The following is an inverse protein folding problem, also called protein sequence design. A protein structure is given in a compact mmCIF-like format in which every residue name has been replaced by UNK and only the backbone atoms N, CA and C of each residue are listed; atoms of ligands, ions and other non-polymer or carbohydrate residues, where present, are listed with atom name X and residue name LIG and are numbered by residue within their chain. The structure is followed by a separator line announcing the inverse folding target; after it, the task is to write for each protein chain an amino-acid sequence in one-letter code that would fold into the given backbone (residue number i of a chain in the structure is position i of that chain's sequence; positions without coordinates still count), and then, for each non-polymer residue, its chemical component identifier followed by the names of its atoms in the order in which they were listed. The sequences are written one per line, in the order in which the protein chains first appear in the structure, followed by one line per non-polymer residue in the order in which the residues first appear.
data_IF_190440830036
#
_entry.id   IF_190440830036
#
_cell.length_a   1.000
_cell.length_b   1.000
_cell.length_c   1.000
_cell.angle_alpha   90.00
_cell.angle_beta   90.00
_cell.angle_gamma   90.00
#
_symmetry.space_group_name_H-M   'P 1'
#
loop_
_entity.id
_entity.type
_entity.pdbx_description
1 polymer ?
#
# COMPACT_ATOMS: atom_id res chain seq x y z
N UNK A 1 7.98 11.13 22.24
CA UNK A 1 8.82 11.24 21.09
C UNK A 1 9.82 9.97 21.32
N UNK A 2 10.75 10.15 22.60
CA UNK A 2 11.97 9.50 22.79
C UNK A 2 11.47 7.55 22.99
N UNK A 3 10.37 7.52 23.72
CA UNK A 3 10.09 5.87 23.42
C UNK A 3 9.18 5.88 22.55
N UNK A 4 9.15 5.84 21.35
CA UNK A 4 8.67 5.88 19.90
C UNK A 4 9.64 5.62 19.14
N UNK A 5 10.90 6.28 19.34
CA UNK A 5 12.08 6.25 18.91
C UNK A 5 12.88 4.29 19.49
N UNK A 6 12.71 4.49 20.40
CA UNK A 6 13.23 3.40 21.18
C UNK A 6 12.67 2.37 20.82
N UNK A 7 11.08 1.61 20.33
CA UNK A 7 10.45 0.85 20.10
C UNK A 7 10.62 0.78 18.52
N UNK A 8 10.32 1.62 17.86
CA UNK A 8 10.46 1.63 16.68
C UNK A 8 11.98 1.20 16.23
N UNK A 9 13.30 1.56 16.85
CA UNK A 9 14.67 0.89 16.64
C UNK A 9 15.02 -0.30 17.15
N UNK A 10 13.61 -0.84 18.12
CA UNK A 10 13.75 -2.15 18.56
C UNK A 10 13.19 -3.19 17.94
N UNK A 11 11.94 -2.74 17.11
CA UNK A 11 11.13 -3.28 16.28
C UNK A 11 12.33 -3.31 14.55
N UNK A 12 13.08 -2.33 14.67
CA UNK A 12 13.39 -2.54 13.11
C UNK A 12 14.86 -3.07 13.76
N UNK A 13 15.60 -3.89 14.50
CA UNK A 13 16.62 -4.24 14.38
C UNK A 13 16.44 -5.99 14.77
N UNK A 14 14.99 -5.85 15.62
CA UNK A 14 14.73 -7.30 15.50
C UNK A 14 14.23 -7.82 14.51
N UNK A 15 13.49 -7.04 13.00
CA UNK A 15 13.23 -7.48 11.60
C UNK A 15 13.95 -7.72 10.85
N UNK A 16 15.59 -6.83 11.29
CA UNK A 16 16.61 -7.53 10.78
C UNK A 16 17.18 -8.60 10.92
N UNK A 17 17.18 -8.52 12.77
CA UNK A 17 18.09 -10.09 12.54
C UNK A 17 16.98 -11.17 12.11
N UNK A 18 15.65 -11.22 12.28
CA UNK A 18 14.90 -12.12 11.65
C UNK A 18 14.94 -12.58 10.64
N UNK A 19 15.64 -11.16 9.13
CA UNK A 19 15.74 -11.74 8.35
C UNK A 19 17.20 -12.22 7.51
N UNK A 20 17.93 -12.29 8.23
CA UNK A 20 19.29 -13.27 8.48
C UNK A 20 19.05 -14.49 9.15
N UNK A 21 17.80 -14.80 9.68
CA UNK A 21 17.08 -16.12 10.75
C UNK A 21 16.46 -16.65 9.45
N UNK A 22 16.37 -18.37 9.53
CA UNK A 22 15.72 -18.82 9.02
C UNK A 22 14.95 -19.01 10.33
N UNK A 23 13.22 -18.63 10.22
CA UNK A 23 12.60 -18.27 11.40
C UNK A 23 11.36 -18.53 11.09
N UNK A 24 10.79 -19.75 11.36
CA UNK A 24 9.56 -20.31 11.05
C UNK A 24 8.57 -20.12 12.21
N UNK A 25 7.35 -19.66 12.39
CA UNK A 25 6.91 -19.77 13.87
C UNK A 25 6.31 -20.44 14.77
N UNK A 26 6.93 -21.56 13.89
CA UNK A 26 6.88 -23.34 15.04
C UNK A 26 8.45 -23.92 15.09
N UNK A 27 9.73 -23.44 14.36
CA UNK A 27 10.60 -23.81 14.93
C UNK A 27 11.17 -22.97 15.26
N UNK A 28 12.82 -23.56 16.00
CA UNK A 28 13.52 -22.55 16.58
C UNK A 28 14.64 -22.07 15.42
N UNK A 29 15.14 -20.15 15.93
CA UNK A 29 15.58 -19.25 15.17
C UNK A 29 16.89 -19.80 14.65
N UNK A 30 16.65 -20.67 13.09
CA UNK A 30 18.16 -20.85 12.98
C UNK A 30 18.90 -19.62 11.96
N UNK A 31 20.28 -19.26 12.43
CA UNK A 31 21.17 -18.28 11.73
C UNK A 31 21.59 -19.27 10.41
N UNK A 32 21.11 -18.63 9.58
CA UNK A 32 21.17 -18.95 8.09
C UNK A 32 22.15 -17.73 7.08
N UNK A 33 22.00 -16.78 8.09
CA UNK A 33 22.80 -15.36 7.27
C UNK A 33 22.38 -14.40 5.86
N UNK A 34 22.96 -15.04 4.66
CA UNK A 34 22.51 -14.44 3.47
C UNK A 34 22.09 -15.48 2.35
N UNK A 35 21.94 -16.13 2.51
CA UNK A 35 21.42 -17.14 1.83
C UNK A 35 19.91 -17.14 1.80
N UNK A 36 18.81 -16.02 2.62
CA UNK A 36 17.54 -15.79 2.20
C UNK A 36 17.46 -15.03 1.10
N UNK A 37 18.42 -13.97 1.14
CA UNK A 37 18.21 -13.04 0.24
C UNK A 37 19.27 -13.73 -1.25
N UNK A 38 19.98 -14.81 -1.06
CA UNK A 38 20.33 -15.43 -2.36
C UNK A 38 19.27 -15.80 -2.49
N UNK A 39 18.26 -16.69 -2.28
CA UNK A 39 17.10 -17.11 -2.32
C UNK A 39 15.97 -16.28 -3.05
N UNK A 40 15.70 -15.17 -2.55
CA UNK A 40 14.70 -14.37 -2.78
C UNK A 40 15.03 -13.82 -4.33
N UNK A 41 15.85 -13.32 -4.23
CA UNK A 41 17.24 -12.75 -5.80
C UNK A 41 17.18 -13.95 -7.00
N UNK A 42 16.86 -15.26 -6.85
CA UNK A 42 16.91 -16.29 -7.44
C UNK A 42 15.46 -16.47 -7.84
N UNK A 43 14.59 -16.45 -7.18
CA UNK A 43 13.24 -16.51 -7.66
C UNK A 43 12.71 -15.53 -8.37
N UNK A 44 12.36 -15.76 -9.97
CA UNK A 44 11.35 -15.70 -10.72
C UNK A 44 10.07 -14.44 -10.14
N UNK A 45 9.40 -15.14 -9.93
CA UNK A 45 8.04 -14.59 -9.08
C UNK A 45 8.16 -12.93 -7.96
N UNK A 46 9.46 -13.27 -7.51
CA UNK A 46 10.03 -12.31 -6.36
C UNK A 46 10.50 -11.21 -7.12
N UNK A 47 10.64 -11.31 -8.16
CA UNK A 47 11.60 -10.33 -8.95
C UNK A 47 10.36 -9.84 -9.80
N UNK A 48 9.93 -10.56 -10.59
CA UNK A 48 8.58 -9.95 -11.55
C UNK A 48 7.34 -9.16 -10.37
N UNK A 49 7.74 -9.78 -9.15
CA UNK A 49 6.49 -8.79 -8.19
C UNK A 49 6.74 -7.25 -7.73
N UNK A 50 8.40 -7.69 -7.53
CA UNK A 50 8.87 -6.45 -7.09
C UNK A 50 9.39 -5.30 -8.28
N UNK A 51 9.07 -5.93 -9.36
CA UNK A 51 8.94 -4.88 -10.72
C UNK A 51 7.81 -4.53 -10.95
N UNK A 52 6.53 -5.22 -11.00
CA UNK A 52 5.51 -5.08 -10.96
C UNK A 52 5.41 -3.72 -9.24
N UNK A 53 5.21 -4.25 -8.46
CA UNK A 53 5.50 -3.22 -7.32
C UNK A 53 6.06 -1.96 -7.85
N UNK A 54 7.30 -1.53 -8.53
CA UNK A 54 7.97 -0.19 -8.35
C UNK A 54 7.27 -0.12 -9.64
N UNK A 55 6.62 -0.25 -10.76
CA UNK A 55 6.01 0.03 -11.89
C UNK A 55 5.20 0.62 -11.57
N UNK A 56 4.22 -0.15 -10.78
CA UNK A 56 2.77 0.18 -10.38
C UNK A 56 2.97 1.62 -9.45
N UNK A 57 3.67 1.71 -8.31
CA UNK A 57 4.29 2.89 -7.22
C UNK A 57 4.37 3.91 -7.84
N UNK A 58 5.38 4.29 -9.22
CA UNK A 58 5.49 5.31 -9.99
C UNK A 58 4.54 5.41 -10.69
N UNK A 59 3.75 4.86 -11.55
CA UNK A 59 2.69 5.14 -12.30
C UNK A 59 1.60 5.52 -11.56
N UNK A 60 1.31 5.23 -10.29
CA UNK A 60 0.44 5.87 -9.62
C UNK A 60 0.80 7.20 -8.84
N UNK A 61 1.95 7.74 -8.75
CA UNK A 61 2.81 8.40 -7.76
C UNK A 61 2.81 9.88 -8.73
N UNK A 62 2.85 9.33 -9.97
CA UNK A 62 2.75 10.35 -10.95
C UNK A 62 1.79 11.15 -11.27
N UNK A 63 0.77 9.81 -11.56
CA UNK A 63 -1.09 9.94 -12.24
C UNK A 63 -1.43 10.92 -10.93
N UNK A 64 -1.59 10.22 -9.88
CA UNK A 64 -2.18 10.80 -8.62
C UNK A 64 -1.68 12.40 -8.53
N UNK A 65 -0.25 12.35 -8.50
CA UNK A 65 0.77 14.44 -8.68
C UNK A 65 0.38 15.16 -9.73
N UNK A 66 -0.19 14.57 -10.98
CA UNK A 66 -0.71 15.31 -12.53
C UNK A 66 -2.06 15.50 -12.38
N UNK A 67 -2.87 14.85 -11.71
CA UNK A 67 -4.17 14.85 -11.25
C UNK A 67 -4.60 15.62 -10.62
N UNK A 68 -3.68 15.42 -8.65
CA UNK A 68 -4.08 16.65 -7.37
C UNK A 68 -3.55 18.01 -8.36
N UNK A 69 -2.47 18.06 -9.23
CA UNK A 69 -1.85 19.43 -9.74
C UNK A 69 -2.96 20.15 -10.41
N UNK A 70 -3.76 19.25 -11.89
CA UNK A 70 -4.24 19.58 -12.96
C UNK A 70 -6.08 20.55 -11.94
N UNK A 71 -6.34 19.54 -10.86
CA UNK A 71 -7.09 19.82 -9.82
C UNK A 71 -6.83 21.55 -8.97
N UNK A 72 -6.04 21.48 -8.61
CA UNK A 72 -5.18 22.55 -7.98
C UNK A 72 -5.46 23.64 -8.59
N UNK A 73 -5.03 23.72 -9.94
CA UNK A 73 -5.29 24.71 -10.35
C UNK A 73 -6.74 25.19 -11.68
N UNK A 74 -7.80 24.29 -11.25
CA UNK A 74 -8.99 23.77 -11.83
C UNK A 74 -9.77 25.35 -10.64
N UNK A 75 -9.56 24.17 -9.64
CA UNK A 75 -10.02 25.28 -8.43
C UNK A 75 -9.43 25.93 -7.99
N UNK A 76 -8.20 26.65 -8.09
CA UNK A 76 -7.63 27.77 -7.82
C UNK A 76 -7.84 28.86 -8.95
N UNK A 77 -8.68 28.90 -9.88
CA UNK A 77 -9.54 29.84 -10.91
C UNK A 77 -10.74 30.47 -10.27
N UNK A 78 -10.96 31.40 -10.10
CA UNK A 78 -12.14 32.61 -9.90
C UNK A 78 -13.12 31.82 -9.73
N UNK A 79 -13.55 30.50 -9.50
CA UNK A 79 -14.86 29.59 -9.53
C UNK A 79 -15.74 30.23 -8.26
N UNK A 80 -16.93 30.21 -8.46
CA UNK A 80 -17.83 30.83 -7.26
C UNK A 80 -18.23 29.64 -6.44
N UNK A 81 -18.06 28.22 -6.65
CA UNK A 81 -18.80 27.50 -6.29
C UNK A 81 -16.99 26.13 -5.42
N UNK A 82 -16.22 26.56 -5.06
CA UNK A 82 -14.72 26.31 -4.48
C UNK A 82 -15.19 25.67 -2.80
N UNK A 83 -15.96 26.58 -2.69
CA UNK A 83 -16.30 25.16 -1.26
C UNK A 83 -17.05 24.25 -1.70
N UNK A 84 -18.13 24.23 -2.75
CA UNK A 84 -18.45 22.57 -2.86
C UNK A 84 -17.59 21.75 -4.14
N UNK A 85 -16.19 22.03 -4.29
CA UNK A 85 -15.69 21.02 -4.95
C UNK A 85 -14.58 20.42 -3.96
N UNK A 86 -14.03 21.48 -2.67
CA UNK A 86 -13.17 20.88 -1.50
C UNK A 86 -13.91 20.11 -0.74
N UNK A 87 -15.00 20.15 -0.21
CA UNK A 87 -16.00 19.30 0.45
C UNK A 87 -15.74 17.72 -0.30
N UNK A 88 -16.23 17.94 -1.51
CA UNK A 88 -16.49 16.89 -2.73
C UNK A 88 -15.03 15.76 -2.86
N UNK A 89 -13.87 16.57 -2.63
CA UNK A 89 -12.73 15.63 -2.97
C UNK A 89 -12.02 15.43 -1.38
N UNK A 90 -12.73 16.05 -0.29
CA UNK A 90 -12.16 15.28 1.12
C UNK A 90 -13.20 14.25 1.44
N UNK A 91 -14.19 14.16 0.95
CA UNK A 91 -15.36 12.90 1.53
C UNK A 91 -14.96 11.86 1.12
N UNK A 92 -13.99 11.41 0.16
CA UNK A 92 -13.72 9.89 0.00
C UNK A 92 -12.62 9.87 1.03
N UNK A 93 -11.60 10.75 1.48
CA UNK A 93 -10.28 10.74 1.82
C UNK A 93 -10.73 10.35 3.57
N UNK A 94 -11.86 11.20 3.99
CA UNK A 94 -12.63 10.70 5.31
C UNK A 94 -12.59 9.60 5.96
N UNK A 95 -13.87 9.21 4.84
CA UNK A 95 -14.54 7.58 4.91
C UNK A 95 -12.99 6.98 5.04
N UNK A 96 -13.61 6.27 6.19
CA UNK A 96 -12.90 5.26 6.84
C UNK A 96 -12.29 4.02 6.13
N UNK A 97 -11.10 3.28 5.89
CA UNK A 97 -10.73 2.32 5.07
C UNK A 97 -11.46 1.42 5.17
N UNK A 98 -12.37 0.87 6.21
CA UNK A 98 -13.31 -0.11 5.95
C UNK A 98 -14.52 -0.02 4.89
N UNK A 99 -15.27 1.04 5.87
CA UNK A 99 -16.11 1.99 4.95
C UNK A 99 -16.14 1.99 3.16
N UNK A 100 -14.86 2.40 2.74
CA UNK A 100 -13.96 2.62 1.77
C UNK A 100 -14.24 0.52 0.49
N UNK A 101 -13.53 -0.23 1.58
CA UNK A 101 -13.94 -1.26 0.99
C UNK A 101 -14.62 -1.78 1.00
N UNK A 102 -15.73 -1.81 2.01
CA UNK A 102 -17.16 -2.58 1.56
C UNK A 102 -18.12 -2.01 0.59
N UNK A 103 -17.98 -0.37 0.25
CA UNK A 103 -18.44 -0.20 -1.23
C UNK A 103 -17.68 -0.91 -1.81
N UNK A 104 -16.57 -1.24 -2.38
CA UNK A 104 -15.76 -1.12 -3.57
C UNK A 104 -15.90 -3.18 -3.40
N UNK A 105 -16.60 -3.56 -2.27
CA UNK A 105 -16.60 -5.09 -2.55
C UNK A 105 -18.18 -5.05 -2.91
N UNK A 106 -19.19 -4.70 -2.87
CA UNK A 106 -20.41 -4.12 -3.37
C UNK A 106 -20.47 -3.68 -4.84
N UNK A 107 -19.94 -2.51 -5.09
CA UNK A 107 -19.26 -2.45 -6.80
C UNK A 107 -19.08 -3.81 -7.43
N UNK A 108 -17.97 -4.35 -6.88
CA UNK A 108 -17.61 -5.37 -7.57
C UNK A 108 -17.85 -7.25 -7.83
N UNK A 109 -18.88 -6.99 -6.61
CA UNK A 109 -19.82 -8.19 -6.43
C UNK A 109 -20.93 -7.89 -7.55
N UNK A 110 -21.18 -6.88 -7.86
CA UNK A 110 -22.60 -6.28 -8.64
C UNK A 110 -22.10 -7.21 -10.09
N UNK A 111 -20.85 -6.88 -10.12
CA UNK A 111 -20.07 -7.38 -11.42
C UNK A 111 -19.86 -8.28 -11.85
N UNK A 112 -19.81 -9.51 -11.13
CA UNK A 112 -19.85 -11.16 -11.24
C UNK A 112 -20.81 -11.76 -11.40
N UNK A 113 -21.39 -12.16 -12.44
CA UNK A 113 -22.65 -13.09 -12.21
C UNK A 113 -22.34 -14.31 -10.88
N UNK A 114 -23.58 -14.19 -10.03
CA UNK A 114 -23.37 -15.66 -9.25
C UNK A 114 -23.46 -16.75 -9.70
N UNK A 115 -22.89 -17.16 -10.68
CA UNK A 115 -23.31 -18.67 -11.22
C UNK A 115 -22.01 -19.67 -11.06
N UNK A 116 -20.61 -19.22 -10.17
CA UNK A 116 -19.87 -19.68 -9.49
C UNK A 116 -19.79 -20.24 -8.12
N UNK A 117 -20.43 -20.05 -7.08
CA UNK A 117 -20.71 -20.60 -6.11
C UNK A 117 -22.06 -21.38 -5.90
N UNK A 118 -22.61 -21.80 -6.89
CA UNK A 118 -23.86 -23.24 -6.36
C UNK A 118 -23.10 -24.70 -6.96
#
# INVERSE_FOLDING_TARGET
MLTLVVFFLYALVRTVYFSFTDYDLFSDAVWVGLKNFTALLSDDLFLLSLANTVWFSLIVTCVQTVLALGLAILVNSKIRAKSFFRTAFYLPSILSSAAVTLIFIWFYQKWLPQRVCD
#
